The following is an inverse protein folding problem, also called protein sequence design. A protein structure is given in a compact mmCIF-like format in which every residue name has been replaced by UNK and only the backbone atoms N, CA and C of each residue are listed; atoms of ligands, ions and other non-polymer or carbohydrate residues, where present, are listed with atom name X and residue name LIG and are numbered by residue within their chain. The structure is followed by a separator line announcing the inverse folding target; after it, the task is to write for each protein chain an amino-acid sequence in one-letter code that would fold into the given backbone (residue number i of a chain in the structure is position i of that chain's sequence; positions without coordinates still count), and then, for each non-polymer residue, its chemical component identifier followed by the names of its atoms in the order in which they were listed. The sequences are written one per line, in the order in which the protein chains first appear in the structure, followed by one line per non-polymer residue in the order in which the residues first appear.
data_IF_475774335842
#
_entry.id   IF_475774335842
#
_cell.length_a   1.000
_cell.length_b   1.000
_cell.length_c   1.000
_cell.angle_alpha   90.00
_cell.angle_beta   90.00
_cell.angle_gamma   90.00
#
_symmetry.space_group_name_H-M   'P 1'
#
loop_
_entity.id
_entity.type
_entity.pdbx_description
1 polymer ?
#
# COMPACT_ATOMS: atom_id res chain seq x y z
N UNK A 1 -17.05 4.99 -12.34
CA UNK A 1 -16.34 6.18 -11.70
C UNK A 1 -16.16 6.48 -10.36
N UNK A 2 -16.98 6.45 -9.93
CA UNK A 2 -16.95 7.19 -8.29
C UNK A 2 -16.42 6.00 -7.55
N UNK A 3 -16.64 4.66 -7.84
CA UNK A 3 -16.13 3.91 -6.86
C UNK A 3 -14.26 3.07 -7.28
N UNK A 4 -14.04 3.42 -8.55
CA UNK A 4 -12.88 3.34 -8.89
C UNK A 4 -12.00 4.67 -7.93
N UNK A 5 -12.28 5.47 -8.01
CA UNK A 5 -11.59 7.31 -7.37
C UNK A 5 -12.10 7.18 -6.07
N UNK A 6 -12.86 6.35 -5.08
CA UNK A 6 -12.86 6.46 -3.94
C UNK A 6 -11.82 5.03 -3.47
N UNK A 7 -12.14 4.10 -3.99
CA UNK A 7 -10.91 2.97 -3.83
C UNK A 7 -9.07 3.60 -3.90
N UNK A 8 -9.18 3.90 -4.88
CA UNK A 8 -7.67 4.73 -5.14
C UNK A 8 -7.67 5.67 -3.86
N UNK A 9 -7.77 6.23 -3.59
CA UNK A 9 -8.08 7.18 -2.43
C UNK A 9 -7.56 6.62 -1.01
N UNK A 10 -8.57 5.17 -1.26
CA UNK A 10 -8.57 4.86 0.31
C UNK A 10 -7.26 3.76 0.03
N UNK A 11 -6.66 3.59 -0.75
CA UNK A 11 -5.45 2.80 -1.56
C UNK A 11 -4.43 3.94 -0.83
N UNK A 12 -4.38 5.21 -1.14
CA UNK A 12 -3.49 6.11 -1.25
C UNK A 12 -3.50 6.39 0.48
N UNK A 13 -4.41 6.27 1.00
CA UNK A 13 -4.38 6.68 3.02
C UNK A 13 -4.07 5.73 3.37
N UNK A 14 -4.45 4.05 2.71
CA UNK A 14 -3.79 3.25 3.73
C UNK A 14 -2.05 2.82 3.48
N UNK A 15 -1.86 3.17 2.39
CA UNK A 15 -0.35 3.25 2.18
C UNK A 15 0.69 4.03 3.02
N UNK A 16 -0.04 5.73 2.90
CA UNK A 16 0.33 6.74 3.41
C UNK A 16 0.79 6.69 4.96
N UNK A 17 -0.54 5.38 5.78
CA UNK A 17 -0.59 5.16 7.05
C UNK A 17 0.70 3.80 7.12
N UNK A 18 0.86 3.27 6.43
CA UNK A 18 2.07 2.15 6.36
C UNK A 18 3.42 3.04 6.33
N UNK A 19 3.45 4.14 5.26
CA UNK A 19 4.69 5.01 5.10
C UNK A 19 5.18 5.88 6.67
N UNK A 20 3.85 6.43 6.91
CA UNK A 20 3.62 6.75 8.60
C UNK A 20 4.11 6.09 9.60
N UNK A 21 4.07 4.72 9.68
CA UNK A 21 4.48 3.88 10.71
C UNK A 21 5.43 3.62 10.88
N UNK A 22 5.78 3.20 9.57
CA UNK A 22 7.52 2.89 9.25
C UNK A 22 8.73 4.15 9.72
N UNK A 23 8.20 5.04 9.50
CA UNK A 23 8.96 6.22 9.76
C UNK A 23 9.04 6.31 11.40
N UNK A 24 7.72 6.35 11.88
CA UNK A 24 7.51 6.63 13.66
C UNK A 24 8.70 5.51 14.29
N UNK A 25 9.06 4.40 13.69
CA UNK A 25 8.79 3.08 13.85
C UNK A 25 10.93 3.21 14.17
N UNK A 26 11.52 4.04 13.48
CA UNK A 26 12.67 4.74 13.10
C UNK A 26 13.51 3.25 12.63
N UNK A 27 12.97 2.73 12.10
CA UNK A 27 13.42 1.39 11.02
C UNK A 27 14.03 0.61 12.28
N UNK A 28 12.76 -0.09 12.83
CA UNK A 28 12.86 -1.35 13.66
C UNK A 28 13.16 -2.22 12.67
N UNK A 29 14.12 -3.77 13.61
CA UNK A 29 14.38 -4.84 12.47
C UNK A 29 13.67 -5.10 11.36
N UNK A 30 14.04 -4.85 10.32
CA UNK A 30 13.73 -4.91 8.72
C UNK A 30 11.97 -5.91 8.37
N UNK A 31 12.25 -7.25 9.73
CA UNK A 31 11.38 -8.56 9.68
C UNK A 31 9.84 -7.79 10.11
N UNK A 32 9.80 -6.58 10.93
CA UNK A 32 8.84 -6.12 11.57
C UNK A 32 7.96 -5.14 10.25
N UNK A 33 9.27 -4.66 9.25
CA UNK A 33 7.96 -4.33 8.19
C UNK A 33 7.90 -5.00 7.47
N UNK A 34 8.35 -6.08 7.21
CA UNK A 34 8.01 -7.17 6.06
C UNK A 34 6.57 -7.79 6.64
N UNK A 35 6.30 -7.63 8.06
CA UNK A 35 4.88 -7.93 8.90
C UNK A 35 3.86 -6.95 8.86
N UNK A 36 4.48 -6.53 9.02
CA UNK A 36 3.25 -4.27 8.53
C UNK A 36 2.60 -4.30 7.05
N UNK A 37 3.84 -4.91 5.99
CA UNK A 37 3.66 -4.35 5.05
C UNK A 37 2.54 -5.83 4.45
N UNK A 38 2.48 -6.94 5.17
CA UNK A 38 1.41 -7.78 4.94
C UNK A 38 0.06 -7.48 5.59
N UNK A 39 0.32 -6.93 6.61
CA UNK A 39 -0.72 -6.40 7.73
C UNK A 39 -1.70 -5.15 6.44
N UNK A 40 -1.02 -4.12 5.97
CA UNK A 40 -1.34 -3.59 5.00
C UNK A 40 -2.11 -3.82 4.06
N UNK A 41 -1.57 -4.51 3.42
CA UNK A 41 -2.02 -5.73 2.09
C UNK A 41 -3.33 -6.22 2.70
N UNK A 42 -3.33 -6.74 3.68
CA UNK A 42 -4.52 -7.54 3.95
C UNK A 42 -4.95 -6.42 4.01
N UNK A 43 -5.27 -5.64 4.74
CA UNK A 43 -6.34 -4.21 4.69
C UNK A 43 -6.95 -3.85 3.64
N UNK A 44 -5.93 -3.33 2.54
CA UNK A 44 -5.95 -2.93 1.10
C UNK A 44 -6.84 -4.07 0.25
N UNK A 45 -6.76 -5.18 0.56
CA UNK A 45 -7.54 -6.33 0.22
C UNK A 45 -8.95 -6.23 1.02
N UNK A 46 -9.26 -5.78 1.84
CA UNK A 46 -10.72 -6.14 2.78
C UNK A 46 -11.17 -4.88 2.49
N UNK A 47 -10.86 -3.53 2.17
CA UNK A 47 -11.59 -2.28 1.62
C UNK A 47 -12.08 -2.67 -0.22
N UNK A 48 -10.71 -3.07 -0.87
CA UNK A 48 -11.53 -3.71 -2.48
C UNK A 48 -11.84 -4.66 -2.32
N UNK A 49 -12.48 -5.94 -1.33
CA UNK A 49 -13.36 -6.06 -1.22
C UNK A 49 -15.02 -5.93 -1.15
N UNK A 50 -14.79 -4.87 0.02
CA UNK A 50 -15.78 -4.11 0.25
C UNK A 50 -16.37 -3.31 -0.64
N UNK A 51 -15.53 -2.46 -1.59
CA UNK A 51 -16.03 -1.37 -2.51
C UNK A 51 -16.25 -2.15 -3.66
N UNK A 52 -15.93 -3.15 -4.89
CA UNK A 52 -15.61 -3.94 -5.70
C UNK A 52 -16.71 -5.04 -5.37
N UNK A 53 -17.52 -5.30 -4.23
CA UNK A 53 -18.33 -6.67 -4.39
C UNK A 53 -17.49 -7.70 -5.05
N UNK A 54 -16.62 -7.72 -5.73
CA UNK A 54 -16.13 -9.02 -6.25
C UNK A 54 -14.56 -9.50 -6.09
N UNK A 55 -14.26 -10.95 -5.51
CA UNK A 55 -13.13 -10.83 -5.22
C UNK A 55 -11.55 -11.15 -6.39
N UNK A 56 -12.42 -11.02 -7.82
CA UNK A 56 -11.73 -10.92 -8.38
C UNK A 56 -11.22 -9.73 -8.63
N UNK A 57 -11.99 -8.79 -8.81
CA UNK A 57 -11.84 -7.18 -9.15
C UNK A 57 -10.83 -6.87 -8.16
N UNK A 58 -11.14 -7.33 -6.54
CA UNK A 58 -10.61 -6.79 -5.26
C UNK A 58 -9.25 -7.23 -5.31
N UNK A 59 -8.89 -8.72 -5.77
CA UNK A 59 -7.06 -9.14 -6.18
C UNK A 59 -6.55 -8.24 -6.87
N UNK A 60 -7.05 -7.89 -8.33
CA UNK A 60 -6.05 -7.15 -9.08
C UNK A 60 -5.87 -5.53 -8.51
N UNK A 61 -7.07 -5.01 -7.50
CA UNK A 61 -6.97 -3.73 -7.61
C UNK A 61 -5.49 -3.63 -6.33
N UNK A 62 -6.11 -4.32 -4.82
CA UNK A 62 -4.81 -4.93 -4.43
C UNK A 62 -3.41 -5.00 -4.63
N UNK A 63 -3.47 -5.96 -5.62
CA UNK A 63 -1.92 -6.26 -6.23
C UNK A 63 -1.71 -4.84 -7.20
N UNK A 64 -2.13 -4.08 -8.06
CA UNK A 64 -2.05 -3.56 -8.75
C UNK A 64 -1.65 -2.23 -7.83
N UNK A 65 -2.31 -1.79 -6.73
CA UNK A 65 -1.97 -0.76 -5.48
C UNK A 65 -0.86 -1.02 -4.83
N UNK A 66 -0.13 -2.50 -4.67
CA UNK A 66 0.61 -2.46 -4.07
C UNK A 66 1.72 -2.62 -4.94
N UNK A 67 1.39 -2.89 -5.94
CA UNK A 67 3.18 -2.91 -6.99
C UNK A 67 3.10 -1.21 -7.09
N UNK A 68 2.31 -0.75 -7.54
CA UNK A 68 2.77 0.80 -7.31
C UNK A 68 3.37 1.62 -5.87
N UNK A 69 2.55 1.11 -4.93
CA UNK A 69 3.55 1.67 -3.58
C UNK A 69 4.93 0.95 -3.59
N UNK A 70 5.19 -0.20 -4.31
CA UNK A 70 6.23 -0.42 -4.04
C UNK A 70 7.54 0.18 -5.37
N UNK A 71 7.15 0.30 -6.01
CA UNK A 71 7.37 1.36 -7.40
C UNK A 71 7.92 2.63 -6.76
N UNK A 72 7.19 3.32 -5.99
CA UNK A 72 7.30 4.47 -5.28
C UNK A 72 8.05 4.19 -4.01
N UNK A 73 7.93 3.60 -3.36
CA UNK A 73 9.01 3.49 -2.21
C UNK A 73 10.55 3.48 -2.78
N UNK A 74 10.29 2.49 -3.98
CA UNK A 74 11.96 2.09 -4.38
C UNK A 74 12.27 2.92 -5.00
N UNK A 75 11.55 3.97 -5.86
CA UNK A 75 11.96 5.79 -6.58
C UNK A 75 12.41 6.72 -5.39
N UNK A 76 11.68 6.57 -4.37
CA UNK A 76 12.46 7.54 -3.24
C UNK A 76 13.59 6.98 -2.61
N UNK A 77 14.15 5.94 -2.18
CA UNK A 77 14.91 5.04 -1.70
C UNK A 77 16.32 5.46 -2.97
N UNK A 78 16.06 5.13 -4.25
CA UNK A 78 17.35 5.58 -5.25
C UNK A 78 16.97 6.91 -5.12
N UNK A 79 16.11 8.16 -4.99
CA UNK A 79 16.20 9.43 -5.41
C UNK A 79 17.61 9.78 -4.80
N UNK A 80 18.06 9.59 -3.86
CA UNK A 80 19.73 10.52 -2.63
C UNK A 80 20.57 9.58 -3.41
N UNK A 81 20.55 8.76 -4.47
CA UNK A 81 21.88 8.30 -5.14
C UNK A 81 21.78 9.15 -5.89
N UNK A 82 20.93 9.64 -6.64
CA UNK A 82 21.24 10.10 -8.27
C UNK A 82 21.39 11.62 -8.17
N UNK A 83 21.77 12.19 -6.92
CA UNK A 83 21.66 13.87 -6.61
C UNK A 83 22.91 13.84 -5.82
#
# INVERSE_FOLDING_TARGET
MRTFSLLTLLHVLLWAGYFTVIELSQNDRSFFEVMLFFMFLYFSYLVSVRVCQSTFSALKSTLCSSVLFLLTKLTMLSLPFLL
#
